data_IF_981771616808
#
_entry.id   IF_981771616808
#
_cell.length_a   1.000
_cell.length_b   1.000
_cell.length_c   1.000
_cell.angle_alpha   90.00
_cell.angle_beta   90.00
_cell.angle_gamma   90.00
#
_symmetry.space_group_name_H-M   'P 1'
#
loop_
_entity.id
_entity.type
_entity.pdbx_description
1 polymer ?
#
# COMPACT_ATOMS: atom_id res chain seq x y z
N UNK A 1 12.38 -22.71 -4.73
CA UNK A 1 11.85 -21.99 -4.45
C UNK A 1 12.12 -21.09 -5.01
N UNK A 2 11.74 -20.91 -5.00
CA UNK A 2 11.39 -20.18 -5.68
C UNK A 2 11.33 -19.12 -5.18
N UNK A 3 10.54 -18.90 -4.55
CA UNK A 3 10.78 -18.41 -3.81
C UNK A 3 11.32 -17.72 -4.02
N UNK A 4 11.78 -17.05 -4.63
CA UNK A 4 12.82 -16.27 -4.53
C UNK A 4 12.68 -15.16 -4.24
N UNK A 5 11.97 -14.68 -4.83
CA UNK A 5 11.84 -12.51 -4.59
C UNK A 5 11.46 -12.56 -3.13
N UNK A 6 10.43 -13.45 -2.12
CA UNK A 6 10.67 -13.07 -0.78
C UNK A 6 11.41 -13.91 -0.22
N UNK A 7 12.09 -13.40 0.66
CA UNK A 7 13.55 -13.72 0.83
C UNK A 7 12.67 -13.95 2.48
N UNK A 8 13.45 -14.75 3.71
CA UNK A 8 12.83 -15.27 4.73
C UNK A 8 12.98 -13.82 5.75
N UNK A 9 13.47 -12.82 5.47
CA UNK A 9 13.62 -11.69 6.33
C UNK A 9 12.57 -11.12 5.83
N UNK A 10 12.06 -11.11 4.64
CA UNK A 10 11.01 -9.65 4.07
C UNK A 10 10.17 -10.38 4.40
N UNK A 11 9.49 -11.60 4.48
CA UNK A 11 8.21 -12.53 4.94
C UNK A 11 8.24 -12.58 6.27
N UNK A 12 9.40 -12.51 6.97
CA UNK A 12 9.03 -12.28 8.70
C UNK A 12 8.90 -10.83 9.08
N UNK A 13 9.62 -9.97 8.46
CA UNK A 13 9.04 -8.37 8.10
C UNK A 13 7.62 -8.48 8.07
N UNK A 14 6.98 -8.82 7.03
CA UNK A 14 5.53 -8.58 6.29
C UNK A 14 4.77 -9.34 7.85
N UNK A 15 5.28 -10.52 7.83
CA UNK A 15 4.28 -10.84 9.13
C UNK A 15 3.85 -10.43 10.38
N UNK A 16 4.96 -9.53 10.64
CA UNK A 16 5.05 -8.95 11.99
C UNK A 16 4.46 -7.45 11.63
N UNK A 17 4.55 -7.09 10.65
CA UNK A 17 4.07 -5.79 10.11
C UNK A 17 2.38 -5.53 10.16
N UNK A 18 1.83 -7.06 9.82
CA UNK A 18 0.31 -7.13 10.00
C UNK A 18 -0.34 -6.93 11.19
N UNK A 19 0.66 -7.30 12.41
CA UNK A 19 0.15 -7.13 13.55
C UNK A 19 0.47 -5.87 14.43
N UNK A 20 1.08 -5.16 13.37
CA UNK A 20 1.33 -3.79 14.20
C UNK A 20 1.10 -2.29 13.35
N UNK A 21 -0.35 -2.44 12.97
CA UNK A 21 -0.53 -1.41 11.85
C UNK A 21 -0.61 -0.02 12.98
N UNK A 22 0.08 1.21 12.13
CA UNK A 22 -0.23 2.28 12.94
C UNK A 22 -1.65 3.07 12.32
N UNK A 23 -2.05 3.79 13.46
CA UNK A 23 -3.09 4.42 13.62
C UNK A 23 -3.58 4.38 11.98
N UNK A 24 -3.00 5.24 11.57
CA UNK A 24 -3.48 5.53 10.29
C UNK A 24 -3.85 4.29 9.10
N UNK A 25 -3.02 3.54 9.26
CA UNK A 25 -2.79 1.99 8.55
C UNK A 25 -4.42 1.05 8.94
N UNK A 26 -4.51 1.35 10.30
CA UNK A 26 -5.49 0.92 11.30
C UNK A 26 -6.98 1.38 10.87
N UNK A 27 -6.69 2.88 10.31
CA UNK A 27 -7.99 3.35 9.94
C UNK A 27 -8.40 3.24 8.21
N UNK A 28 -7.44 3.20 7.80
CA UNK A 28 -7.68 2.86 6.15
C UNK A 28 -7.97 1.55 6.27
N UNK A 29 -7.85 0.71 6.44
CA UNK A 29 -7.34 -0.45 6.52
C UNK A 29 -9.16 -1.24 7.03
N UNK A 30 -9.49 -0.53 8.17
CA UNK A 30 -10.78 -0.67 8.48
C UNK A 30 -12.04 -0.33 6.67
N UNK A 31 -11.24 0.09 6.36
CA UNK A 31 -12.58 0.92 4.98
C UNK A 31 -11.77 -0.26 3.57
N UNK A 32 -10.94 -1.04 4.08
CA UNK A 32 -10.76 -1.32 2.50
C UNK A 32 -10.85 -2.82 2.78
N UNK A 33 -10.95 -3.32 4.01
CA UNK A 33 -11.19 -4.94 4.36
C UNK A 33 -12.37 -5.05 3.94
N UNK A 34 -12.21 -6.68 3.73
CA UNK A 34 -13.63 -7.64 3.15
C UNK A 34 -14.35 -7.01 2.64
N UNK A 35 -13.58 -6.54 1.28
CA UNK A 35 -14.31 -5.99 -0.01
C UNK A 35 -15.02 -4.73 0.18
N UNK A 36 -14.97 -3.87 1.38
CA UNK A 36 -15.91 -2.58 1.58
C UNK A 36 -16.16 -1.87 0.70
N UNK A 37 -15.06 -1.60 -0.23
CA UNK A 37 -14.65 -0.09 -1.13
C UNK A 37 -14.94 -0.75 -2.35
N UNK A 38 -15.62 -0.68 -2.84
CA UNK A 38 -16.46 -0.94 -4.09
C UNK A 38 -16.05 -2.74 -4.48
N UNK A 39 -16.13 -3.17 -3.52
CA UNK A 39 -15.83 -4.10 -3.72
C UNK A 39 -14.80 -5.19 -4.23
N UNK A 40 -14.27 -4.42 -3.98
CA UNK A 40 -12.05 -4.43 -4.41
C UNK A 40 -11.87 -5.28 -3.68
N UNK A 41 -10.89 -6.15 -3.63
CA UNK A 41 -10.14 -7.17 -2.59
C UNK A 41 -8.68 -6.36 -2.30
N UNK A 42 -8.44 -5.78 -1.28
CA UNK A 42 -7.75 -5.16 -1.02
C UNK A 42 -6.97 -6.11 0.10
N UNK A 43 -5.48 -6.29 0.25
CA UNK A 43 -4.33 -6.97 1.29
C UNK A 43 -3.66 -5.81 1.79
N UNK A 44 -3.38 -6.17 2.91
CA UNK A 44 -2.65 -5.10 3.46
C UNK A 44 -1.49 -5.69 3.56
N UNK A 45 -0.05 -4.74 3.75
CA UNK A 45 0.88 -5.29 3.96
C UNK A 45 1.31 -6.31 2.86
N UNK A 46 1.72 -6.19 1.67
CA UNK A 46 1.88 -7.20 0.77
C UNK A 46 3.00 -6.86 -0.11
N UNK A 47 3.88 -8.19 -0.16
CA UNK A 47 5.00 -7.63 -0.60
C UNK A 47 4.99 -8.21 -2.49
N UNK A 48 5.44 -7.14 -2.78
CA UNK A 48 5.80 -7.23 -4.09
C UNK A 48 7.16 -7.33 -5.00
N UNK A 49 7.76 -8.27 -5.10
CA UNK A 49 9.09 -8.94 -5.36
C UNK A 49 10.25 -8.00 -3.98
N UNK A 50 10.59 -7.30 -3.96
CA UNK A 50 11.65 -7.43 -2.84
C UNK A 50 10.94 -5.84 -1.84
N UNK A 51 9.82 -5.72 -2.46
CA UNK A 51 9.11 -4.85 -1.59
C UNK A 51 8.12 -4.85 -0.48
N UNK A 52 7.75 -4.31 0.09
CA UNK A 52 6.11 -4.23 1.02
C UNK A 52 5.47 -2.84 0.98
N UNK A 53 4.41 -3.15 0.56
CA UNK A 53 3.65 -1.69 0.28
C UNK A 53 2.36 -1.96 1.58
N UNK A 54 2.21 -1.25 1.63
CA UNK A 54 1.18 -0.86 2.79
C UNK A 54 -0.16 -1.42 2.46
N UNK A 55 -0.70 -1.40 1.22
CA UNK A 55 -2.06 -1.77 0.61
C UNK A 55 -1.81 -1.74 -0.99
N UNK A 56 -2.32 -2.75 -1.18
CA UNK A 56 -2.69 -3.43 -2.55
C UNK A 56 -4.00 -4.18 -3.13
N UNK A 57 -4.54 -3.34 -4.29
CA UNK A 57 -5.33 -4.61 -4.66
C UNK A 57 -4.40 -5.01 -5.97
N UNK A 58 -4.72 -6.03 -6.11
CA UNK A 58 -3.88 -6.80 -7.07
C UNK A 58 -4.85 -7.31 -8.08
N UNK A 59 -5.84 -7.79 -8.11
CA UNK A 59 -6.69 -7.58 -9.70
C UNK A 59 -6.52 -6.06 -9.96
N UNK A 60 -6.69 -5.36 -9.57
CA UNK A 60 -6.78 -3.83 -10.15
C UNK A 60 -5.15 -2.96 -10.41
N UNK A 61 -4.24 -3.81 -9.79
CA UNK A 61 -2.82 -3.23 -9.91
C UNK A 61 -2.97 -2.06 -9.07
N UNK A 62 -3.73 -1.97 -8.29
CA UNK A 62 -3.58 -0.54 -7.23
C UNK A 62 -2.63 -0.90 -6.19
N UNK A 63 -2.00 0.20 -5.94
CA UNK A 63 -1.01 0.00 -4.65
C UNK A 63 -1.54 1.85 -4.10
N UNK A 64 -1.51 1.40 -2.64
CA UNK A 64 -1.82 2.68 -1.78
C UNK A 64 -0.70 2.79 -0.59
N UNK A 65 0.09 3.84 -0.45
CA UNK A 65 0.87 3.91 0.41
C UNK A 65 0.77 5.01 1.82
N UNK A 66 0.94 4.93 2.80
CA UNK A 66 0.93 5.97 4.08
C UNK A 66 2.12 6.54 3.98
N UNK A 67 2.61 7.91 4.10
CA UNK A 67 3.55 8.50 4.90
C UNK A 67 3.39 9.36 5.66
N UNK A 68 4.22 9.32 6.68
CA UNK A 68 4.24 10.01 7.76
C UNK A 68 5.32 11.33 7.92
N UNK A 69 6.09 10.88 7.98
CA UNK A 69 6.83 11.81 8.04
C UNK A 69 8.30 12.03 6.34
N UNK A 70 8.54 12.89 6.85
CA UNK A 70 9.21 13.61 5.20
C UNK A 70 10.97 12.70 5.28
N UNK A 71 11.38 11.81 4.21
CA UNK A 71 12.50 11.02 4.47
C UNK A 71 13.72 11.09 3.27
N UNK A 72 14.13 12.69 3.07
CA UNK A 72 14.52 13.10 2.29
C UNK A 72 15.93 12.62 1.54
N UNK A 73 16.75 11.64 2.53
CA UNK A 73 17.50 10.75 2.02
C UNK A 73 17.10 9.24 1.42
N UNK A 74 15.78 9.73 1.44
CA UNK A 74 15.54 8.36 1.06
C UNK A 74 14.96 8.45 -0.04
N UNK A 75 14.78 9.77 -1.21
CA UNK A 75 14.41 9.97 -2.48
C UNK A 75 15.11 8.92 -3.40
N UNK A 76 16.14 8.48 -3.21
CA UNK A 76 16.29 7.60 -4.55
C UNK A 76 15.93 6.29 -4.63
N UNK A 77 15.90 6.06 -3.23
CA UNK A 77 15.19 4.67 -3.00
C UNK A 77 13.97 4.71 -3.54
N UNK A 78 13.07 5.64 -2.72
CA UNK A 78 11.79 5.82 -3.35
C UNK A 78 11.46 5.74 -5.05
N UNK A 79 12.36 6.65 -5.33
CA UNK A 79 12.07 6.40 -6.86
C UNK A 79 12.08 5.00 -7.48
N UNK A 80 13.41 4.79 -7.08
CA UNK A 80 13.91 3.68 -7.72
C UNK A 80 12.45 1.95 -7.45
N UNK A 81 11.72 2.05 -5.87
CA UNK A 81 10.71 1.47 -5.52
C UNK A 81 9.49 1.83 -6.78
N UNK A 82 8.85 3.30 -7.08
CA UNK A 82 7.82 3.25 -7.35
C UNK A 82 8.59 2.86 -9.06
N UNK A 83 9.28 3.01 -9.57
CA UNK A 83 9.73 2.59 -10.97
C UNK A 83 9.38 1.52 -10.93
N UNK A 84 10.06 0.44 -10.08
CA UNK A 84 9.85 -0.90 -10.17
C UNK A 84 8.04 -1.46 -9.98
N UNK A 85 7.74 -0.78 -9.09
CA UNK A 85 6.33 -1.12 -8.88
C UNK A 85 5.23 -0.72 -10.42
N UNK A 86 5.83 0.23 -11.13
CA UNK A 86 5.18 0.94 -11.93
C UNK A 86 5.19 -0.07 -13.40
N UNK A 87 6.51 -0.81 -13.25
CA UNK A 87 7.38 -1.14 -13.93
C UNK A 87 6.25 -3.13 -14.14
N UNK A 88 5.95 -3.13 -13.72
CA UNK A 88 4.66 -4.67 -12.95
C UNK A 88 3.56 -3.75 -13.06
N UNK A 89 3.55 -2.69 -13.93
CA UNK A 89 1.98 -2.19 -14.27
C UNK A 89 1.06 -1.66 -13.13
N UNK A 90 1.56 -1.72 -11.78
CA UNK A 90 0.95 -1.14 -10.66
C UNK A 90 0.67 0.29 -11.11
N UNK A 91 -0.21 0.98 -9.98
CA UNK A 91 -0.42 2.45 -9.70
C UNK A 91 -0.06 2.61 -8.57
N UNK A 92 0.56 3.77 -8.03
CA UNK A 92 0.82 4.04 -6.73
C UNK A 92 -0.04 5.46 -6.35
N UNK A 93 -0.76 4.93 -5.44
CA UNK A 93 -1.29 6.49 -4.79
C UNK A 93 -0.97 6.76 -3.12
N UNK A 94 -0.45 7.58 -3.33
CA UNK A 94 0.14 7.94 -2.07
C UNK A 94 -0.60 8.95 -0.80
N UNK A 95 -0.70 8.91 0.18
CA UNK A 95 -1.31 9.84 1.18
C UNK A 95 -0.76 9.51 2.45
N UNK A 96 -0.66 11.83 2.91
CA UNK A 96 -0.31 11.44 4.00
C UNK A 96 -0.90 10.84 5.11
N UNK A 97 -0.43 10.27 6.34
CA UNK A 97 -1.13 9.70 7.75
C UNK A 97 -2.00 10.36 8.01
N UNK A 98 -1.45 12.14 8.36
CA UNK A 98 -2.43 13.31 8.54
C UNK A 98 -3.94 13.19 7.86
N UNK A 99 -3.79 12.85 6.47
CA UNK A 99 -5.24 12.97 5.41
C UNK A 99 -6.08 12.36 5.83
N UNK A 100 -5.48 10.49 6.54
CA UNK A 100 -6.21 9.54 6.77
C UNK A 100 -6.64 9.81 7.90
N UNK A 101 -6.69 10.22 9.01
CA UNK A 101 -7.05 10.56 10.26
C UNK A 101 -7.90 11.86 10.39
N UNK A 102 -7.32 12.82 9.57
CA UNK A 102 -8.15 14.07 9.86
C UNK A 102 -9.51 14.12 8.36
N UNK A 103 -8.77 13.53 7.23
CA UNK A 103 -10.05 13.69 6.52
C UNK A 103 -10.21 12.06 5.64
N UNK A 104 -11.02 11.39 6.06
CA UNK A 104 -10.63 9.80 5.69
C UNK A 104 -11.77 9.58 4.24
N UNK A 105 -12.75 10.68 3.99
CA UNK A 105 -13.60 10.66 3.15
C UNK A 105 -12.90 10.70 1.82
N UNK A 106 -12.04 12.24 2.05
CA UNK A 106 -11.41 12.41 0.71
C UNK A 106 -10.49 11.61 0.68
N UNK A 107 -10.05 10.95 1.24
CA UNK A 107 -8.89 9.91 0.80
C UNK A 107 -9.49 8.44 0.51
N UNK A 108 -10.97 8.07 0.56
CA UNK A 108 -11.70 6.93 0.09
C UNK A 108 -11.93 7.64 -1.23
N UNK A 109 -12.40 8.91 -1.58
CA UNK A 109 -12.41 9.27 -2.77
C UNK A 109 -11.77 9.36 -3.78
N UNK A 110 -10.44 9.91 -3.66
CA UNK A 110 -9.50 9.64 -4.44
C UNK A 110 -9.28 7.84 -4.81
N UNK A 111 -9.29 6.89 -3.32
CA UNK A 111 -9.30 5.76 -4.11
C UNK A 111 -10.19 4.89 -4.82
N UNK A 112 -11.60 5.42 -4.65
CA UNK A 112 -12.48 5.01 -5.39
C UNK A 112 -12.51 5.67 -6.85
N UNK A 113 -12.09 6.59 -7.28
CA UNK A 113 -12.27 7.61 -8.34
C UNK A 113 -10.83 6.90 -9.28
N UNK A 114 -10.07 6.12 -8.43
CA UNK A 114 -8.79 5.51 -9.25
C UNK A 114 -9.51 4.06 -9.29
N UNK A 115 -9.96 2.79 -8.82
CA UNK A 115 -10.73 1.82 -9.40
C UNK A 115 -11.82 2.34 -10.01
N UNK A 116 -12.69 3.74 -10.42
CA UNK A 116 -13.80 3.57 -11.04
C UNK A 116 -12.97 3.95 -12.81
N UNK A 117 -12.01 4.21 -12.36
CA UNK A 117 -11.27 4.95 -14.08
C UNK A 117 -10.39 3.73 -14.27
N UNK A 118 -10.77 2.77 -14.11
CA UNK A 118 -9.74 1.21 -14.90
C UNK A 118 -11.42 0.65 -15.79
#
# INVERSE_FOLDING_TARGET
MPRKRTTPKIFARAKELHRNLTPAEARLWSHLRAHRLADVHFRNQHAIGPYIVDFCAPRRKLIIELDGSQHLEQAEYDAARTEFLQSKGYRVLRFWNDAVMKDIEAVLGVIWDALAGQ
#
